data_IF_662416088885
#
_entry.id   IF_662416088885
#
_cell.length_a   1.000
_cell.length_b   1.000
_cell.length_c   1.000
_cell.angle_alpha   90.00
_cell.angle_beta   90.00
_cell.angle_gamma   90.00
#
_symmetry.space_group_name_H-M   'P 1'
#
loop_
_entity.id
_entity.type
_entity.pdbx_description
1 polymer ?
#
# COMPACT_ATOMS: atom_id res chain seq x y z
N UNK A 1 33.52 1.52 17.54
CA UNK A 1 32.90 0.81 17.02
C UNK A 1 31.80 0.26 17.37
N UNK A 2 31.34 0.97 18.51
CA UNK A 2 29.84 0.50 18.55
C UNK A 2 28.55 1.67 17.52
N UNK A 3 28.84 2.38 17.25
CA UNK A 3 28.34 3.18 16.34
C UNK A 3 27.88 2.64 15.05
N UNK A 4 29.48 1.72 14.75
CA UNK A 4 29.72 1.23 13.44
C UNK A 4 28.20 -0.48 13.27
N UNK A 5 28.39 -1.14 14.50
CA UNK A 5 27.39 -1.83 14.44
C UNK A 5 25.65 -1.49 14.75
N UNK A 6 25.72 -0.49 15.38
CA UNK A 6 24.15 -0.18 15.29
C UNK A 6 23.62 0.27 13.95
N UNK A 7 25.10 0.81 13.00
CA UNK A 7 24.39 0.88 11.31
C UNK A 7 24.12 -0.65 11.03
N UNK A 8 24.58 -1.46 11.25
CA UNK A 8 24.60 -2.83 10.60
C UNK A 8 23.17 -3.19 11.16
N UNK A 9 23.03 -3.24 12.26
CA UNK A 9 21.74 -3.11 12.63
C UNK A 9 20.54 -2.93 12.15
N UNK A 10 20.88 -1.19 12.25
CA UNK A 10 20.01 -0.36 11.47
C UNK A 10 19.57 -1.02 10.04
N UNK A 11 20.72 -0.83 9.35
CA UNK A 11 21.01 -1.34 7.79
C UNK A 11 19.97 -3.00 7.26
N UNK A 12 19.97 -3.69 8.32
CA UNK A 12 19.22 -5.32 8.42
C UNK A 12 17.91 -5.23 9.09
N UNK A 13 17.84 -4.06 9.74
CA UNK A 13 16.19 -4.07 9.93
C UNK A 13 15.22 -3.01 9.01
N UNK A 14 15.94 -2.17 8.30
CA UNK A 14 15.79 -1.28 7.43
C UNK A 14 15.21 -2.42 5.48
N UNK A 15 16.40 -3.33 5.90
CA UNK A 15 16.04 -4.63 4.81
C UNK A 15 14.89 -5.39 5.28
N UNK A 16 14.79 -5.77 6.79
CA UNK A 16 13.61 -6.92 6.63
C UNK A 16 12.15 -5.97 6.39
N UNK A 17 12.67 -4.62 6.70
CA UNK A 17 11.07 -3.48 6.80
C UNK A 17 10.78 -3.76 5.21
N UNK A 18 11.97 -3.49 4.75
CA UNK A 18 11.48 -3.62 2.77
C UNK A 18 11.39 -4.44 2.19
N UNK A 19 11.30 -5.76 2.77
CA UNK A 19 10.48 -6.75 1.69
C UNK A 19 9.60 -7.27 2.33
N UNK A 20 9.01 -6.36 3.15
CA UNK A 20 7.14 -6.69 3.62
C UNK A 20 7.08 -6.06 2.45
N UNK A 21 6.92 -5.04 1.96
CA UNK A 21 6.41 -4.40 1.05
C UNK A 21 5.61 -5.30 -0.23
N UNK A 22 6.40 -6.15 -0.67
CA UNK A 22 5.62 -7.01 -1.95
C UNK A 22 5.10 -8.58 -0.84
N UNK A 23 5.39 -8.46 -0.06
CA UNK A 23 4.34 -9.65 0.76
C UNK A 23 3.26 -8.76 1.54
N UNK A 24 2.85 -7.84 1.66
CA UNK A 24 1.85 -7.00 1.82
C UNK A 24 1.11 -6.80 0.46
N UNK A 25 1.83 -6.28 -0.90
CA UNK A 25 1.40 -6.64 -2.24
C UNK A 25 0.52 -7.77 -2.52
N UNK A 26 0.81 -8.85 -2.05
CA UNK A 26 0.87 -9.99 -2.15
C UNK A 26 -0.81 -10.38 -1.41
N UNK A 27 -1.02 -10.27 -0.46
CA UNK A 27 -0.84 -10.81 0.55
C UNK A 27 -2.81 -10.32 0.31
N UNK A 28 -2.48 -8.72 0.10
CA UNK A 28 -3.64 -8.13 -0.55
C UNK A 28 -4.42 -8.36 -1.67
N UNK A 29 -3.62 -8.57 -3.10
CA UNK A 29 -3.96 -9.35 -3.73
C UNK A 29 -5.51 -10.34 -4.24
N UNK A 30 -3.98 -10.92 -3.03
CA UNK A 30 -5.21 -12.60 -2.69
C UNK A 30 -6.49 -12.07 -2.24
N UNK A 31 -6.44 -11.64 -1.29
CA UNK A 31 -7.98 -11.12 -0.37
C UNK A 31 -8.86 -10.10 -1.77
N UNK A 32 -8.56 -9.85 -2.87
CA UNK A 32 -9.21 -8.94 -3.82
C UNK A 32 -9.31 -10.26 -4.56
N UNK A 33 -9.13 -11.24 -4.47
CA UNK A 33 -9.22 -12.39 -5.70
C UNK A 33 -10.28 -13.04 -4.81
N UNK A 34 -10.30 -13.10 -3.35
CA UNK A 34 -10.65 -14.01 -2.63
C UNK A 34 -12.32 -12.83 -2.68
N UNK A 35 -12.72 -12.19 -2.32
CA UNK A 35 -13.95 -11.59 -2.48
C UNK A 35 -14.47 -11.35 -3.93
N UNK A 36 -13.25 -11.33 -5.19
CA UNK A 36 -14.04 -11.30 -6.51
C UNK A 36 -14.43 -12.81 -6.93
N UNK A 37 -14.17 -14.25 -6.42
CA UNK A 37 -14.56 -15.08 -6.38
C UNK A 37 -15.75 -15.47 -5.27
N UNK A 38 -16.15 -14.74 -4.36
CA UNK A 38 -16.97 -14.86 -3.77
C UNK A 38 -18.15 -14.04 -4.21
N UNK A 39 -17.92 -12.87 -4.42
CA UNK A 39 -18.92 -12.35 -5.63
C UNK A 39 -19.64 -12.97 -6.66
N UNK A 40 -18.33 -13.57 -7.99
CA UNK A 40 -18.78 -14.21 -8.61
C UNK A 40 -19.95 -15.54 -8.48
N UNK A 41 -19.27 -16.24 -7.38
CA UNK A 41 -19.64 -17.71 -7.00
C UNK A 41 -21.69 -17.00 -6.10
N UNK A 42 -21.55 -15.80 -5.52
CA UNK A 42 -22.71 -15.67 -5.38
C UNK A 42 -23.97 -15.15 -6.33
N UNK A 43 -23.33 -14.86 -7.59
CA UNK A 43 -23.78 -14.09 -9.07
C UNK A 43 -24.15 -16.01 -9.51
N UNK A 44 -23.53 -16.79 -9.39
CA UNK A 44 -23.69 -17.67 -9.91
C UNK A 44 -25.07 -18.62 -10.62
N UNK A 45 -26.13 -18.58 -9.65
CA UNK A 45 -27.68 -18.81 -9.47
C UNK A 45 -27.95 -18.11 -10.47
N UNK A 46 -27.88 -16.29 -10.37
CA UNK A 46 -28.22 -15.60 -11.40
C UNK A 46 -27.92 -15.29 -12.77
N UNK A 47 -26.62 -15.68 -12.88
CA UNK A 47 -25.90 -16.34 -14.56
C UNK A 47 -26.34 -17.22 -14.62
N UNK A 48 -27.21 -18.29 -14.44
CA UNK A 48 -27.61 -19.44 -15.12
C UNK A 48 -29.32 -18.94 -15.36
N UNK A 49 -29.44 -17.90 -14.62
CA UNK A 49 -30.93 -17.38 -15.13
C UNK A 49 -30.73 -16.40 -16.37
N UNK A 50 -30.07 -15.56 -16.37
CA UNK A 50 -29.49 -14.95 -17.53
C UNK A 50 -29.08 -15.85 -18.70
N UNK A 51 -28.45 -16.65 -18.61
CA UNK A 51 -27.64 -17.75 -19.67
C UNK A 51 -29.03 -18.71 -20.48
N UNK A 52 -30.36 -19.16 -19.55
CA UNK A 52 -30.88 -20.13 -20.02
C UNK A 52 -32.17 -18.52 -20.64
N UNK A 53 -32.61 -17.64 -20.09
CA UNK A 53 -33.84 -16.58 -20.62
C UNK A 53 -32.90 -15.66 -21.08
N UNK A 54 -31.95 -15.19 -21.11
CA UNK A 54 -31.22 -13.83 -21.48
C UNK A 54 -29.83 -13.67 -22.45
N UNK A 55 -29.64 -14.99 -22.83
CA UNK A 55 -28.41 -15.53 -23.79
C UNK A 55 -26.99 -14.88 -22.82
N UNK A 56 -27.12 -14.81 -21.44
CA UNK A 56 -26.11 -14.37 -20.68
C UNK A 56 -26.08 -13.34 -20.00
N UNK A 57 -26.32 -12.81 -21.26
CA UNK A 57 -27.09 -10.92 -20.35
C UNK A 57 -27.72 -10.91 -18.60
N UNK A 58 -26.45 -10.45 -17.99
CA UNK A 58 -27.50 -10.20 -16.43
C UNK A 58 -27.85 -8.94 -16.05
N UNK A 59 -27.33 -8.00 -17.33
CA UNK A 59 -27.97 -6.64 -17.21
C UNK A 59 -29.19 -6.59 -17.46
N UNK A 60 -30.02 -7.69 -19.04
CA UNK A 60 -31.41 -7.50 -19.39
C UNK A 60 -32.04 -8.70 -18.07
N UNK A 61 -31.19 -9.68 -17.63
CA UNK A 61 -32.35 -9.89 -16.73
C UNK A 61 -32.58 -8.79 -15.01
N UNK A 62 -31.53 -8.07 -14.95
CA UNK A 62 -31.37 -7.34 -13.84
C UNK A 62 -32.67 -5.80 -14.52
N UNK A 63 -32.73 -5.82 -15.73
CA UNK A 63 -33.85 -4.93 -16.84
C UNK A 63 -35.26 -5.52 -16.43
N UNK A 64 -35.11 -6.61 -16.78
CA UNK A 64 -36.64 -7.57 -16.87
C UNK A 64 -37.37 -7.31 -15.43
N UNK A 65 -36.27 -7.77 -14.04
CA UNK A 65 -36.98 -7.66 -12.62
C UNK A 65 -37.29 -6.22 -12.47
N UNK A 66 -36.70 -4.83 -12.62
CA UNK A 66 -36.73 -3.87 -12.66
C UNK A 66 -38.05 -3.39 -12.90
N UNK A 67 -38.17 -3.76 -14.19
CA UNK A 67 -39.96 -3.68 -15.14
C UNK A 67 -40.99 -4.27 -14.60
N UNK A 68 -40.44 -5.65 -13.84
CA UNK A 68 -41.68 -6.04 -13.17
C UNK A 68 -42.91 -5.55 -12.48
N UNK A 69 -44.25 -5.81 -12.44
CA UNK A 69 -44.89 -4.55 -11.71
C UNK A 69 -44.90 -5.32 -10.04
N UNK A 70 -44.55 -6.33 -9.79
CA UNK A 70 -43.93 -6.61 -8.55
C UNK A 70 -43.20 -6.10 -7.78
N UNK A 71 -43.34 -5.33 -6.38
CA UNK A 71 -42.53 -4.65 -5.75
C UNK A 71 -41.50 -5.55 -5.01
N UNK A 72 -41.01 -7.02 -5.44
CA UNK A 72 -40.16 -7.52 -4.80
C UNK A 72 -39.19 -7.69 -5.90
N UNK A 73 -39.91 -8.24 -6.93
CA UNK A 73 -38.48 -7.79 -8.11
C UNK A 73 -38.18 -7.07 -8.14
N UNK A 74 -38.20 -5.53 -7.95
CA UNK A 74 -38.04 -4.40 -8.29
C UNK A 74 -36.94 -4.27 -7.28
N UNK A 75 -37.04 -4.86 -5.91
CA UNK A 75 -35.94 -4.78 -4.56
C UNK A 75 -34.84 -5.54 -4.84
N UNK A 76 -35.00 -6.71 -5.67
CA UNK A 76 -34.62 -7.58 -5.93
C UNK A 76 -33.33 -7.08 -7.13
N UNK A 77 -33.84 -6.71 -7.83
CA UNK A 77 -33.07 -5.71 -9.39
C UNK A 77 -32.34 -5.10 -8.84
N UNK A 78 -32.76 -3.93 -7.55
CA UNK A 78 -31.79 -3.00 -7.13
C UNK A 78 -30.39 -3.39 -6.07
N UNK A 79 -30.59 -4.86 -5.65
CA UNK A 79 -29.75 -5.79 -4.76
C UNK A 79 -28.98 -6.37 -5.92
N UNK A 80 -29.32 -7.02 -6.95
CA UNK A 80 -28.42 -7.74 -7.72
C UNK A 80 -27.85 -6.57 -8.73
N UNK A 81 -28.29 -5.34 -9.39
CA UNK A 81 -27.32 -4.57 -9.61
C UNK A 81 -26.06 -4.06 -8.74
N UNK A 82 -26.44 -3.92 -7.25
CA UNK A 82 -25.25 -3.26 -6.15
C UNK A 82 -24.48 -4.59 -6.55
N UNK A 83 -24.95 -5.63 -6.25
CA UNK A 83 -23.77 -7.16 -6.27
C UNK A 83 -23.11 -6.74 -7.78
N UNK A 84 -23.31 -6.63 -8.85
CA UNK A 84 -22.61 -6.59 -10.17
C UNK A 84 -21.95 -5.70 -10.20
N UNK A 85 -22.17 -4.68 -9.74
CA UNK A 85 -21.49 -3.28 -9.62
C UNK A 85 -20.05 -3.61 -8.50
N UNK A 86 -20.32 -3.86 -7.64
CA UNK A 86 -19.30 -4.54 -6.69
C UNK A 86 -18.21 -5.76 -7.47
N UNK A 87 -18.95 -6.64 -8.06
CA UNK A 87 -17.90 -7.61 -8.97
C UNK A 87 -17.54 -6.94 -9.81
N UNK A 88 -17.89 -6.23 -10.98
CA UNK A 88 -17.35 -5.35 -11.53
C UNK A 88 -15.71 -3.95 -11.47
N UNK A 89 -16.56 -3.42 -9.71
CA UNK A 89 -15.03 -2.75 -8.95
C UNK A 89 -14.07 -3.79 -8.62
N UNK A 90 -14.14 -5.43 -8.63
CA UNK A 90 -13.46 -6.08 -7.73
C UNK A 90 -12.69 -6.71 -8.91
N UNK A 91 -13.32 -6.95 -10.21
CA UNK A 91 -12.47 -7.53 -11.08
C UNK A 91 -11.63 -6.13 -11.50
N UNK A 92 -12.21 -5.02 -11.53
CA UNK A 92 -11.27 -4.49 -12.25
C UNK A 92 -9.75 -3.92 -11.16
N UNK A 93 -10.14 -4.41 -9.85
CA UNK A 93 -9.21 -4.23 -8.78
C UNK A 93 -8.25 -5.24 -8.81
N UNK A 94 -8.58 -6.43 -9.59
CA UNK A 94 -8.10 -7.67 -9.57
C UNK A 94 -7.04 -7.74 -10.88
N UNK A 95 -7.62 -7.39 -12.31
CA UNK A 95 -6.68 -6.92 -13.20
C UNK A 95 -6.06 -6.16 -13.11
N UNK A 96 -5.96 -4.70 -12.30
CA UNK A 96 -4.98 -3.90 -11.77
C UNK A 96 -3.88 -4.48 -11.26
N UNK A 97 -3.89 -5.98 -10.58
CA UNK A 97 -2.97 -6.56 -10.01
C UNK A 97 -2.35 -7.87 -10.21
N UNK A 98 -2.83 -8.11 -11.11
CA UNK A 98 -2.11 -8.85 -12.54
C UNK A 98 -0.87 -8.32 -13.29
N UNK A 99 -0.78 -6.50 -13.17
CA UNK A 99 -0.08 -5.83 -13.69
C UNK A 99 1.78 -6.08 -13.10
N UNK A 100 2.38 -5.15 -14.03
CA UNK A 100 3.93 -5.51 -13.52
C UNK A 100 3.73 -4.93 -11.93
N UNK A 101 5.08 -5.06 -10.89
CA UNK A 101 4.98 -4.95 -9.59
C UNK A 101 4.60 -3.66 -9.33
N UNK A 102 4.88 -2.25 -10.20
CA UNK A 102 5.00 -0.79 -9.85
C UNK A 102 3.61 -0.37 -10.47
N UNK A 103 2.74 -1.01 -11.13
CA UNK A 103 1.53 -0.54 -11.19
C UNK A 103 0.84 -1.51 -9.70
N UNK A 104 1.01 -2.60 -9.30
CA UNK A 104 0.61 -3.58 -8.50
C UNK A 104 0.92 -2.12 -7.07
N UNK A 105 2.09 -2.31 -6.98
CA UNK A 105 2.31 -0.86 -5.77
C UNK A 105 1.77 0.32 -5.74
N UNK A 106 1.50 1.11 -7.01
CA UNK A 106 0.68 2.28 -6.83
C UNK A 106 -0.97 2.31 -6.87
N UNK A 107 -1.40 0.83 -7.10
CA UNK A 107 -3.08 0.82 -7.00
C UNK A 107 -3.03 0.18 -5.50
N UNK A 108 -2.00 -0.56 -4.31
CA UNK A 108 -1.67 -0.62 -3.19
C UNK A 108 -2.15 0.63 -2.53
N UNK A 109 -1.38 1.94 -2.98
CA UNK A 109 -1.04 2.53 -2.38
C UNK A 109 -2.00 3.99 -2.71
N UNK A 110 -2.37 3.68 -3.99
CA UNK A 110 -3.87 5.14 -4.47
C UNK A 110 -4.62 4.74 -4.31
N UNK A 111 -4.82 3.47 -4.91
CA UNK A 111 -6.02 2.92 -5.40
C UNK A 111 -7.10 1.85 -4.80
N UNK A 112 -6.45 1.78 -3.67
CA UNK A 112 -6.94 -0.13 -2.93
C UNK A 112 -8.43 0.57 -2.61
N UNK A 113 -9.19 -0.49 -2.55
CA UNK A 113 -10.15 -0.85 -1.42
C UNK A 113 -10.12 -0.39 -0.03
N UNK A 114 -10.26 0.56 0.59
CA UNK A 114 -10.03 0.97 2.37
C UNK A 114 -10.12 -0.04 2.92
N UNK A 115 -11.66 -1.04 2.88
CA UNK A 115 -11.97 -2.26 3.41
C UNK A 115 -11.54 -3.02 3.49
N UNK A 116 -10.62 -3.58 2.55
CA UNK A 116 -9.59 -4.76 1.75
C UNK A 116 -8.83 -4.18 2.18
N UNK A 117 -7.98 -2.95 2.42
CA UNK A 117 -6.31 -2.67 3.06
C UNK A 117 -6.58 -3.08 4.57
N UNK A 118 -7.25 -2.41 5.01
CA UNK A 118 -7.71 -2.64 6.23
C UNK A 118 -7.73 -3.85 6.32
N UNK A 119 -8.35 -4.95 5.90
CA UNK A 119 -8.48 -6.18 6.30
C UNK A 119 -7.10 -6.54 6.52
N UNK A 120 -6.35 -6.62 5.17
CA UNK A 120 -4.82 -7.23 4.64
C UNK A 120 -4.24 -6.25 6.03
N UNK A 121 -4.01 -5.03 6.51
CA UNK A 121 -3.34 -4.49 7.70
C UNK A 121 -3.26 -5.32 8.87
N UNK A 122 -4.87 -6.05 9.08
CA UNK A 122 -5.10 -6.28 10.85
C UNK A 122 -4.84 -7.92 10.32
N UNK A 123 -5.18 -8.29 9.41
CA UNK A 123 -4.96 -9.76 9.54
C UNK A 123 -3.30 -10.17 8.92
N UNK A 124 -2.48 -8.81 8.53
CA UNK A 124 -1.04 -8.95 7.94
C UNK A 124 -0.35 -10.30 8.57
N UNK A 125 0.34 -11.21 8.47
CA UNK A 125 1.88 -12.25 9.05
C UNK A 125 2.76 -11.97 7.92
N UNK A 126 3.97 -11.63 8.95
CA UNK A 126 4.82 -11.12 8.64
C UNK A 126 5.52 -12.26 7.19
N UNK A 127 6.33 -12.21 6.37
CA UNK A 127 6.09 -13.45 5.30
C UNK A 127 7.01 -12.72 4.76
N UNK A 128 8.57 -13.39 4.94
CA UNK A 128 9.26 -13.17 3.64
C UNK A 128 9.85 -13.85 2.39
N UNK A 129 9.02 -13.05 1.48
CA UNK A 129 8.82 -13.52 -0.11
C UNK A 129 10.26 -13.13 -0.79
N UNK A 130 10.67 -14.36 -0.92
CA UNK A 130 11.68 -14.56 -1.76
C UNK A 130 11.64 -14.17 -3.44
N UNK A 131 11.43 -12.85 -3.52
CA UNK A 131 11.66 -12.52 -4.88
C UNK A 131 12.37 -11.40 -5.66
N UNK A 132 12.96 -11.20 -6.52
CA UNK A 132 14.00 -10.79 -7.31
C UNK A 132 13.26 -9.01 -7.06
N UNK A 133 12.10 -9.16 -6.79
CA UNK A 133 11.43 -7.17 -6.81
C UNK A 133 11.58 -7.07 -5.02
N UNK A 134 11.19 -7.84 -4.15
CA UNK A 134 11.53 -7.96 -2.64
C UNK A 134 12.89 -7.78 -2.54
N UNK A 135 14.06 -8.40 -3.04
CA UNK A 135 15.52 -7.56 -2.81
C UNK A 135 15.49 -6.43 -3.67
N UNK A 136 14.99 -6.22 -4.72
CA UNK A 136 15.27 -4.51 -4.33
C UNK A 136 14.25 -3.53 -3.43
N UNK A 137 13.37 -3.98 -3.03
CA UNK A 137 12.82 -3.12 -2.14
C UNK A 137 13.30 -3.49 -0.78
N UNK A 138 14.02 -4.51 -0.42
CA UNK A 138 14.88 -4.59 1.11
C UNK A 138 16.16 -3.91 0.64
N UNK A 139 16.99 -4.14 -0.57
CA UNK A 139 18.14 -3.38 -0.26
C UNK A 139 17.50 -1.14 -0.17
N UNK A 140 16.50 -1.00 -0.80
CA UNK A 140 15.97 0.64 -0.98
C UNK A 140 15.71 0.59 0.56
N UNK A 141 15.38 -0.49 1.32
CA UNK A 141 14.58 0.10 2.35
C UNK A 141 15.83 0.10 3.60
N UNK A 142 16.82 -0.85 3.38
CA UNK A 142 18.07 -0.47 3.87
C UNK A 142 18.65 0.33 3.99
N UNK A 143 18.88 1.08 2.89
CA UNK A 143 19.71 2.00 2.11
C UNK A 143 18.90 3.50 2.48
N UNK A 144 17.55 3.34 2.44
CA UNK A 144 16.93 4.58 2.71
C UNK A 144 16.99 4.87 4.67
N UNK A 145 16.72 3.72 4.93
CA UNK A 145 17.05 4.07 6.56
C UNK A 145 18.41 4.50 7.35
N UNK A 146 19.46 3.54 6.49
CA UNK A 146 20.64 3.80 6.67
C UNK A 146 21.04 4.97 6.30
N UNK A 147 20.46 5.87 5.76
CA UNK A 147 20.93 7.12 5.05
C UNK A 147 19.73 8.00 5.65
N UNK A 148 18.86 7.81 5.80
CA UNK A 148 17.94 8.75 6.88
C UNK A 148 18.78 9.07 8.22
N UNK A 149 18.79 8.11 9.02
CA UNK A 149 19.75 7.96 10.28
C UNK A 149 20.97 8.49 10.57
N UNK A 150 21.85 8.36 9.48
CA UNK A 150 23.15 9.19 8.88
C UNK A 150 23.05 10.50 8.61
N UNK A 151 21.81 10.83 7.87
CA UNK A 151 21.37 12.49 7.97
C UNK A 151 20.83 12.88 9.40
N UNK A 152 20.34 11.93 10.23
CA UNK A 152 20.15 12.70 11.68
C UNK A 152 20.90 13.24 12.19
N UNK A 153 21.70 11.92 12.44
CA UNK A 153 23.14 12.20 13.38
C UNK A 153 23.66 13.24 13.01
N UNK A 154 24.17 13.77 11.10
CA UNK A 154 24.85 14.78 11.04
C UNK A 154 24.02 16.21 11.41
N UNK A 155 22.44 16.07 11.61
CA UNK A 155 21.99 17.23 11.90
C UNK A 155 22.30 17.25 13.40
N UNK A 156 21.81 16.42 14.68
CA UNK A 156 22.57 16.30 15.49
C UNK A 156 23.67 17.41 16.46
N UNK A 157 24.41 16.24 14.99
CA UNK A 157 25.60 17.32 15.38
C UNK A 157 26.00 18.25 15.06
N UNK A 158 25.45 18.72 13.97
CA UNK A 158 25.36 20.10 13.33
C UNK A 158 25.28 21.06 14.09
N UNK A 159 23.94 21.02 14.48
CA UNK A 159 22.98 21.23 15.93
C UNK A 159 23.65 22.03 17.33
N UNK A 160 24.09 20.57 17.65
CA UNK A 160 24.93 20.58 18.62
C UNK A 160 26.08 21.29 18.95
N UNK A 161 27.39 20.92 17.38
CA UNK A 161 28.56 21.77 17.69
C UNK A 161 28.84 22.69 17.18
N UNK A 162 27.38 22.96 16.00
CA UNK A 162 27.38 24.34 15.27
C UNK A 162 26.96 25.67 16.37
N UNK A 163 26.30 25.38 17.29
CA UNK A 163 26.06 26.61 18.71
C UNK A 163 27.62 26.56 19.34
N UNK A 164 28.41 25.71 18.99
CA UNK A 164 30.32 25.81 19.60
C UNK A 164 31.04 26.87 19.03
N UNK A 165 30.85 26.85 17.79
CA UNK A 165 31.79 27.32 16.59
C UNK A 165 31.65 29.33 16.34
N UNK A 166 30.04 29.26 16.74
CA UNK A 166 29.86 30.47 16.99
C UNK A 166 30.43 31.41 17.98
N UNK A 167 30.79 30.72 19.43
CA UNK A 167 31.36 31.06 20.77
C UNK A 167 33.12 30.89 20.47
N UNK A 168 33.42 30.78 19.51
CA UNK A 168 35.23 30.69 19.22
C UNK A 168 35.13 31.81 18.45
N UNK A 169 34.73 32.52 17.59
CA UNK A 169 35.17 33.64 16.56
C UNK A 169 35.17 35.12 17.78
N UNK A 170 35.05 35.30 18.60
CA UNK A 170 35.25 36.89 19.12
C UNK A 170 36.49 37.12 18.98
N UNK A 171 36.80 37.29 17.93
CA UNK A 171 38.48 38.13 17.77
C UNK A 171 38.36 39.06 19.37
N UNK A 172 39.37 38.93 19.92
CA UNK A 172 39.97 39.62 21.28
C UNK A 172 40.78 40.70 20.09
N UNK A 173 40.08 41.94 19.95
CA UNK A 173 40.88 42.88 19.37
C UNK A 173 40.08 44.35 20.20
N UNK A 174 41.23 44.95 20.38
CA UNK A 174 41.03 46.25 20.75
C UNK A 174 40.94 46.32 22.00
N UNK A 175 42.31 46.56 22.98
CA UNK A 175 42.99 47.54 24.33
C UNK A 175 43.90 47.08 24.20
N UNK A 176 44.81 47.99 23.03
CA UNK A 176 45.94 48.27 23.49
C UNK A 176 46.29 49.36 22.41
N UNK A 177 45.77 50.49 22.67
CA UNK A 177 45.97 51.91 21.73
C UNK A 177 46.25 52.94 22.65
N UNK A 178 46.44 52.81 24.24
CA UNK A 178 46.75 54.07 25.25
C UNK A 178 48.07 53.55 25.50
N UNK A 179 49.52 53.59 24.90
CA UNK A 179 50.18 53.95 25.25
C UNK A 179 50.66 54.98 25.14
N UNK A 180 50.71 56.34 25.99
CA UNK A 180 52.02 57.48 26.04
C UNK A 180 53.22 57.44 25.72
#
# INVERSE_FOLDING_TARGET
MLLSYLRLVLFAAGLLIGVQVPGFINDYAQRVEAHLIEAQTGLRGFQGTADQFFKGDMQALVAHYRASEDPIFRSDADSLNTLLTRQVALDKQFQAMQGPWYVRFLQVVLAADPDIRKETWNGYSYQILLTPEAMIWGMSGALLLSFGVECLFRLIDWVVLGGRRLRQSRPIEDRDVRGL
#
